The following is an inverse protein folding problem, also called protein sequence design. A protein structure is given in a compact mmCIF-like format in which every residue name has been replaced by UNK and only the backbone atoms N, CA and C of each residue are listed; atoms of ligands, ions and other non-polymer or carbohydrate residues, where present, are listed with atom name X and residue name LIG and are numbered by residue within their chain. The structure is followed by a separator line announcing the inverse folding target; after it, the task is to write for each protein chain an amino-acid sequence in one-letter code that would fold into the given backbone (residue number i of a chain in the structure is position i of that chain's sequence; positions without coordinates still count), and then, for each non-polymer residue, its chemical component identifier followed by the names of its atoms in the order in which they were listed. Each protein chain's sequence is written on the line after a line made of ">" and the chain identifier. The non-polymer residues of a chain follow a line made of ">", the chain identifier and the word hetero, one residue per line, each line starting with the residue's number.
data_IF_839042029792
#
_entry.id   IF_839042029792
#
_cell.length_a   1.000
_cell.length_b   1.000
_cell.length_c   1.000
_cell.angle_alpha   90.00
_cell.angle_beta   90.00
_cell.angle_gamma   90.00
#
_symmetry.space_group_name_H-M   'P 1'
#
loop_
_entity.id
_entity.type
_entity.pdbx_description
1 polymer ?
#
# COMPACT_ATOMS: atom_id res chain seq x y z
N UNK A 1 -8.36 -21.87 30.04
CA UNK A 1 -7.00 -21.35 29.22
C UNK A 1 -7.61 -22.66 28.10
N UNK A 2 -7.11 -21.32 26.75
CA UNK A 2 -7.53 -22.07 25.61
C UNK A 2 -6.41 -22.34 24.61
N UNK A 3 -6.62 -23.35 24.11
CA UNK A 3 -5.53 -24.56 23.09
C UNK A 3 -5.07 -22.94 22.10
N UNK A 4 -5.62 -22.16 21.86
CA UNK A 4 -5.77 -21.25 20.80
C UNK A 4 -3.92 -20.56 20.80
N UNK A 5 -3.88 -20.19 22.57
CA UNK A 5 -2.21 -19.37 22.82
C UNK A 5 -0.98 -20.70 22.23
N UNK A 6 -1.41 -21.76 22.38
CA UNK A 6 -0.49 -22.58 21.72
C UNK A 6 -0.32 -22.93 20.28
N UNK A 7 -1.38 -22.68 19.36
CA UNK A 7 -0.88 -22.56 17.99
C UNK A 7 -0.47 -20.94 17.46
N UNK A 8 -0.71 -19.75 18.48
CA UNK A 8 0.24 -18.84 17.79
C UNK A 8 1.55 -18.66 18.46
N UNK A 9 2.42 -19.57 19.13
CA UNK A 9 3.50 -19.88 19.45
C UNK A 9 4.27 -21.10 18.01
N UNK A 10 3.34 -21.64 17.44
CA UNK A 10 4.44 -22.82 16.89
C UNK A 10 4.08 -21.86 15.36
N UNK A 11 3.45 -20.71 14.98
CA UNK A 11 3.83 -20.03 13.37
C UNK A 11 5.07 -18.76 13.78
N UNK A 12 5.65 -18.98 15.03
CA UNK A 12 6.65 -18.15 15.24
C UNK A 12 8.16 -18.87 14.90
N UNK A 13 8.08 -19.70 14.06
CA UNK A 13 9.13 -20.63 13.91
C UNK A 13 9.53 -20.29 12.33
N UNK A 14 9.19 -19.81 11.71
CA UNK A 14 9.82 -19.53 10.42
C UNK A 14 10.07 -17.26 10.11
N UNK A 15 11.11 -17.17 10.35
CA UNK A 15 11.57 -16.29 10.64
C UNK A 15 11.51 -15.05 9.39
N UNK A 16 10.45 -14.21 9.36
CA UNK A 16 10.42 -13.12 8.97
C UNK A 16 9.64 -12.33 10.12
N UNK A 17 10.41 -11.31 10.69
CA UNK A 17 9.95 -10.28 11.25
C UNK A 17 9.71 -9.28 10.20
N UNK A 18 8.28 -8.88 10.68
CA UNK A 18 7.69 -7.87 9.88
C UNK A 18 8.03 -6.84 9.47
N UNK A 19 9.02 -7.23 8.07
CA UNK A 19 9.93 -6.04 7.13
C UNK A 19 9.12 -5.10 7.38
N UNK A 20 9.30 -3.76 7.75
CA UNK A 20 8.73 -2.34 7.84
C UNK A 20 8.74 -1.40 6.12
N UNK A 21 7.63 -1.87 5.49
CA UNK A 21 8.00 -0.87 4.18
C UNK A 21 7.70 0.44 4.44
N UNK A 22 8.13 1.35 3.79
CA UNK A 22 7.82 2.69 3.07
C UNK A 22 7.47 2.91 1.90
N UNK A 23 5.89 3.30 1.85
CA UNK A 23 5.71 3.76 0.52
C UNK A 23 5.58 4.89 0.02
N UNK A 24 5.67 4.98 -1.22
CA UNK A 24 6.04 6.16 -2.09
C UNK A 24 5.71 6.14 -3.66
N UNK A 25 4.85 6.56 -3.55
CA UNK A 25 3.91 6.92 -4.97
C UNK A 25 3.42 5.09 -5.92
N UNK A 26 3.27 4.15 -6.13
CA UNK A 26 3.44 2.96 -6.54
C UNK A 26 4.26 1.68 -6.24
N UNK A 27 4.83 2.47 -4.90
CA UNK A 27 5.89 1.31 -5.09
C UNK A 27 6.13 1.90 -3.46
N UNK A 28 6.67 0.25 -2.83
CA UNK A 28 7.25 0.22 -1.68
C UNK A 28 8.96 -0.30 -1.76
N UNK A 29 9.47 0.21 -0.33
CA UNK A 29 10.33 0.39 0.03
C UNK A 29 10.54 -0.23 1.09
N UNK A 30 12.05 -1.19 0.80
CA UNK A 30 12.05 -1.91 2.26
C UNK A 30 13.68 -1.67 1.92
N UNK A 31 14.75 -1.55 3.12
CA UNK A 31 15.86 -1.48 3.35
C UNK A 31 16.15 -2.91 4.53
N UNK A 32 17.26 -3.40 4.23
CA UNK A 32 17.89 -4.56 4.78
C UNK A 32 17.98 -3.77 6.39
N UNK A 33 18.28 -4.16 6.98
CA UNK A 33 19.16 -4.23 8.78
C UNK A 33 20.30 -3.96 8.74
N UNK A 34 21.20 -4.50 8.19
CA UNK A 34 22.68 -4.29 8.28
C UNK A 34 23.14 -3.98 6.84
N UNK A 35 24.14 -3.21 7.03
CA UNK A 35 24.78 -3.09 5.53
C UNK A 35 26.10 -3.42 5.00
N UNK A 36 26.22 -4.54 5.51
CA UNK A 36 27.25 -5.99 5.18
C UNK A 36 26.69 -6.71 3.85
N UNK A 37 26.35 -6.49 3.21
CA UNK A 37 26.25 -7.15 1.93
C UNK A 37 26.49 -6.67 0.69
N UNK A 38 27.05 -8.11 -0.20
CA UNK A 38 27.48 -8.19 -1.76
C UNK A 38 26.55 -7.77 -2.53
N UNK A 39 26.84 -7.40 -4.13
CA UNK A 39 25.59 -6.72 -4.74
C UNK A 39 24.71 -8.46 -5.18
N UNK A 40 25.53 -9.43 -5.50
CA UNK A 40 24.50 -10.79 -5.26
C UNK A 40 23.81 -10.83 -4.05
N UNK A 41 24.30 -11.36 -2.77
CA UNK A 41 23.57 -10.71 -1.79
C UNK A 41 22.44 -9.68 -1.44
N UNK A 42 22.78 -8.66 -2.02
CA UNK A 42 21.22 -7.82 -2.52
C UNK A 42 20.62 -8.34 -2.62
N UNK A 43 20.83 -8.76 -3.97
CA UNK A 43 19.74 -9.52 -5.17
C UNK A 43 19.05 -10.43 -4.89
N UNK A 44 19.60 -11.87 -3.94
CA UNK A 44 18.96 -12.91 -3.42
C UNK A 44 18.28 -12.15 -1.99
N UNK A 45 18.91 -11.47 -1.39
CA UNK A 45 17.98 -10.55 -0.26
C UNK A 45 16.22 -10.24 -0.67
N UNK A 46 16.51 -9.40 -1.87
CA UNK A 46 15.50 -8.92 -2.35
C UNK A 46 14.14 -10.01 -2.90
N UNK A 47 14.75 -10.60 -3.68
CA UNK A 47 14.27 -11.64 -4.33
C UNK A 47 13.32 -12.74 -2.84
N UNK A 48 13.98 -12.60 -1.98
CA UNK A 48 13.31 -13.71 -1.06
C UNK A 48 12.46 -13.23 -0.35
N UNK A 49 12.12 -11.39 -0.36
CA UNK A 49 11.08 -10.59 -0.26
C UNK A 49 9.84 -10.31 -1.27
N UNK A 50 10.36 -11.61 -2.14
CA UNK A 50 9.11 -11.74 -3.54
C UNK A 50 9.35 -9.61 -4.18
N UNK A 51 10.36 -9.52 -4.49
CA UNK A 51 11.24 -7.62 -4.54
C UNK A 51 12.54 -8.27 -5.66
N UNK A 52 12.63 -6.85 -5.86
CA UNK A 52 14.10 -6.44 -6.76
C UNK A 52 14.73 -5.26 -5.87
N UNK A 53 15.99 -5.38 -6.30
CA UNK A 53 16.40 -3.92 -5.88
C UNK A 53 15.98 -2.83 -6.70
N UNK A 54 16.13 -1.69 -5.73
CA UNK A 54 16.01 -0.33 -6.75
C UNK A 54 16.51 0.10 -8.04
N UNK A 55 15.24 0.16 -9.12
CA UNK A 55 15.97 1.13 -10.24
C UNK A 55 15.29 2.53 -10.34
N UNK A 56 16.13 3.16 -10.91
CA UNK A 56 15.48 4.53 -10.97
C UNK A 56 15.61 5.25 -11.81
N UNK A 57 14.22 5.57 -12.22
CA UNK A 57 13.90 6.72 -13.27
C UNK A 57 13.66 8.11 -13.44
N UNK A 58 13.65 8.89 -12.34
CA UNK A 58 13.47 10.23 -12.36
C UNK A 58 14.22 10.89 -10.93
N UNK A 59 14.49 11.70 -11.12
CA UNK A 59 14.76 12.62 -10.32
C UNK A 59 14.12 12.93 -8.95
N UNK A 60 12.43 12.82 -9.24
CA UNK A 60 12.04 12.63 -7.92
C UNK A 60 11.97 11.07 -7.07
N UNK A 61 12.30 10.35 -7.56
CA UNK A 61 12.40 8.80 -7.00
C UNK A 61 13.88 9.25 -6.65
N UNK A 62 14.57 9.54 -6.84
CA UNK A 62 16.08 9.44 -6.44
C UNK A 62 16.32 10.55 -4.81
N UNK A 63 15.54 11.51 -5.56
CA UNK A 63 15.36 12.87 -3.67
C UNK A 63 14.47 12.34 -3.30
N UNK A 64 13.31 11.05 -3.28
CA UNK A 64 12.87 10.52 -2.17
C UNK A 64 13.57 9.18 -1.42
N UNK A 65 14.34 8.73 -2.40
CA UNK A 65 15.54 7.48 -1.66
C UNK A 65 16.26 8.56 -0.83
N UNK A 66 16.85 9.36 -1.27
CA UNK A 66 17.94 10.09 -0.56
C UNK A 66 17.51 10.60 0.74
N UNK A 67 16.35 10.98 0.73
CA UNK A 67 16.02 11.30 2.35
C UNK A 67 15.51 10.08 2.91
N UNK A 68 15.15 9.06 2.22
CA UNK A 68 14.68 8.07 3.64
C UNK A 68 16.15 7.13 4.14
N UNK A 69 17.09 7.68 3.73
CA UNK A 69 18.12 7.36 3.64
C UNK A 69 18.96 8.03 4.85
N UNK A 70 18.38 9.59 4.86
CA UNK A 70 18.55 10.77 5.78
C UNK A 70 18.64 9.87 7.80
N UNK A 71 19.22 10.56 8.48
CA UNK A 71 19.33 9.96 9.55
C UNK A 71 19.32 8.68 10.03
N UNK A 72 19.69 7.98 9.17
CA UNK A 72 20.35 6.48 9.49
C UNK A 72 21.56 6.25 8.81
N UNK A 73 22.17 6.23 10.60
CA UNK A 73 23.67 6.55 10.91
C UNK A 73 24.71 6.02 10.01
N UNK A 74 24.38 4.54 9.54
CA UNK A 74 24.84 3.19 8.92
C UNK A 74 24.57 3.45 7.67
N UNK A 75 23.86 3.63 6.96
CA UNK A 75 23.55 3.66 4.94
C UNK A 75 24.44 5.05 4.87
N UNK A 76 25.97 4.56 4.87
CA UNK A 76 27.04 5.35 3.82
C UNK A 76 26.33 5.68 2.03
N UNK A 77 26.08 4.29 1.66
CA UNK A 77 25.33 3.41 0.11
C UNK A 77 24.98 3.14 1.03
N UNK A 78 23.37 2.97 -0.72
CA UNK A 78 22.52 1.47 -1.07
C UNK A 78 23.27 0.97 -2.31
N UNK A 79 22.93 -0.18 -2.83
CA UNK A 79 22.56 -0.88 -3.68
C UNK A 79 21.74 -0.59 -4.99
N UNK A 80 21.73 -0.11 -5.86
CA UNK A 80 20.49 0.22 -7.17
C UNK A 80 21.13 -1.35 -8.06
N UNK A 81 19.84 -1.66 -8.48
CA UNK A 81 19.64 -2.75 -9.32
C UNK A 81 20.34 -2.71 -11.12
N UNK A 82 21.71 -1.89 -10.94
CA UNK A 82 22.21 -1.69 -11.93
C UNK A 82 23.43 -2.13 -11.76
N UNK A 83 24.00 -2.72 -13.15
CA UNK A 83 25.41 -3.30 -13.60
C UNK A 83 26.26 -2.32 -14.72
N UNK A 84 27.49 -2.74 -15.08
CA UNK A 84 28.05 -2.73 -16.33
C UNK A 84 27.66 -3.85 -16.91
N UNK A 85 27.18 -3.22 -18.45
CA UNK A 85 27.16 -4.08 -19.65
C UNK A 85 28.60 -4.93 -19.79
N UNK A 86 27.90 -6.53 -20.02
CA UNK A 86 28.89 -7.24 -20.24
C UNK A 86 29.72 -7.26 -21.10
N UNK A 87 28.87 -6.41 -23.08
CA UNK A 87 29.78 -5.92 -23.79
C UNK A 87 30.60 -5.11 -24.32
N UNK A 88 29.69 -4.26 -23.54
CA UNK A 88 30.16 -2.58 -23.53
C UNK A 88 30.69 -1.92 -21.94
N UNK A 89 31.73 -2.20 -21.76
CA UNK A 89 32.55 -1.81 -20.56
C UNK A 89 32.08 -0.42 -19.74
N UNK A 90 31.83 0.14 -21.14
CA UNK A 90 31.85 1.63 -20.68
C UNK A 90 29.63 2.12 -20.47
N UNK A 91 29.16 1.38 -20.65
CA UNK A 91 27.59 1.10 -20.14
C UNK A 91 27.46 0.67 -19.13
N UNK A 92 26.18 0.93 -18.55
CA UNK A 92 25.46 0.00 -17.74
C UNK A 92 24.17 0.26 -18.03
N UNK A 93 23.39 -1.31 -17.20
CA UNK A 93 22.34 -1.44 -17.82
C UNK A 93 21.47 -1.45 -16.20
N UNK A 94 19.99 -1.68 -16.40
CA UNK A 94 19.44 -2.24 -15.14
C UNK A 94 19.33 -3.55 -15.33
N UNK A 95 19.28 -4.30 -14.45
CA UNK A 95 19.10 -5.96 -14.58
C UNK A 95 17.00 -6.47 -14.23
N UNK A 96 16.79 -6.15 -13.79
CA UNK A 96 15.23 -6.24 -14.55
C UNK A 96 15.01 -5.76 -15.97
N UNK A 97 15.82 -5.72 -17.25
CA UNK A 97 15.66 -5.30 -18.33
C UNK A 97 15.10 -3.57 -18.46
N UNK A 98 14.38 -3.01 -17.54
CA UNK A 98 14.24 -1.96 -17.40
C UNK A 98 15.09 -0.65 -18.26
N UNK A 99 14.67 0.29 -18.80
CA UNK A 99 15.44 1.10 -19.52
C UNK A 99 16.10 1.45 -18.89
N UNK A 100 17.00 2.23 -18.98
CA UNK A 100 18.59 3.21 -18.59
C UNK A 100 18.19 4.85 -18.98
N UNK A 101 16.87 5.03 -18.56
CA UNK A 101 15.96 6.54 -19.12
C UNK A 101 16.66 7.74 -18.03
N UNK A 102 17.01 7.52 -16.72
CA UNK A 102 17.29 8.68 -15.95
C UNK A 102 18.74 8.22 -15.38
N UNK A 103 20.01 8.75 -14.94
CA UNK A 103 21.26 8.94 -13.89
C UNK A 103 21.32 10.20 -13.35
N UNK A 104 21.56 9.58 -12.08
CA UNK A 104 22.32 10.88 -11.54
C UNK A 104 23.37 10.24 -10.56
N UNK A 105 24.89 10.11 -11.79
CA UNK A 105 25.83 9.86 -11.65
C UNK A 105 26.60 11.27 -11.01
N UNK A 106 27.67 10.64 -9.67
CA UNK A 106 28.04 11.61 -8.70
C UNK A 106 29.25 12.32 -9.69
N UNK A 107 29.70 13.83 -9.44
CA UNK A 107 30.98 14.58 -10.41
C UNK A 107 32.13 14.00 -11.00
N UNK A 108 32.49 13.35 -11.81
CA UNK A 108 33.25 12.59 -12.04
C UNK A 108 32.96 11.17 -12.42
N UNK A 109 31.90 10.92 -12.23
CA UNK A 109 31.36 9.30 -12.25
C UNK A 109 30.69 9.14 -13.48
N UNK A 110 30.09 7.62 -14.21
CA UNK A 110 31.09 6.67 -13.95
C UNK A 110 32.67 6.87 -14.12
N UNK A 111 33.96 6.39 -13.18
CA UNK A 111 34.86 6.51 -13.34
C UNK A 111 35.53 5.13 -13.51
N UNK A 112 36.61 5.14 -14.54
CA UNK A 112 37.39 4.08 -15.22
C UNK A 112 38.32 3.66 -13.80
N UNK A 113 38.50 4.00 -12.91
CA UNK A 113 40.10 3.89 -12.21
C UNK A 113 39.61 2.60 -11.61
N UNK A 114 39.36 1.73 -11.98
CA UNK A 114 39.57 0.04 -12.05
C UNK A 114 39.37 -0.61 -13.11
N UNK A 115 40.08 -1.46 -13.98
CA UNK A 115 39.59 -1.80 -15.17
C UNK A 115 39.46 -3.76 -14.89
N UNK A 116 40.11 -3.77 -13.19
CA UNK A 116 39.80 -5.24 -12.98
C UNK A 116 38.78 -6.02 -12.26
N UNK A 117 37.67 -5.42 -12.17
CA UNK A 117 36.40 -5.66 -11.80
C UNK A 117 35.16 -5.31 -12.14
N UNK A 118 34.37 -6.41 -11.79
CA UNK A 118 33.35 -5.84 -12.23
C UNK A 118 32.35 -5.09 -11.55
N UNK A 119 31.42 -4.00 -12.61
CA UNK A 119 31.44 -2.51 -11.99
C UNK A 119 29.52 -2.46 -11.57
N UNK A 120 28.87 -2.47 -10.09
CA UNK A 120 27.57 -1.78 -10.15
C UNK A 120 27.27 -0.87 -9.33
N UNK A 121 26.27 -0.39 -9.91
CA UNK A 121 25.60 0.59 -9.43
C UNK A 121 25.63 1.35 -7.72
N UNK A 122 26.32 2.06 -6.73
CA UNK A 122 25.74 2.55 -5.62
C UNK A 122 25.17 3.74 -5.35
N UNK A 123 24.56 4.03 -4.99
CA UNK A 123 23.81 5.39 -4.71
C UNK A 123 24.47 5.92 -3.12
N UNK A 124 25.00 7.36 -2.81
CA UNK A 124 25.49 7.88 -2.26
C UNK A 124 24.55 8.56 -1.17
N UNK A 125 24.43 8.87 -0.16
CA UNK A 125 23.57 9.28 0.74
C UNK A 125 23.66 10.78 0.34
N UNK A 126 24.78 11.99 0.49
CA UNK A 126 25.22 12.94 0.80
C UNK A 126 24.42 14.09 -0.41
N UNK A 127 24.44 13.74 -2.12
CA UNK A 127 23.55 14.10 -2.70
C UNK A 127 23.06 13.14 -3.86
N UNK A 128 22.79 12.03 -3.08
CA UNK A 128 22.39 11.20 -3.99
C UNK A 128 22.63 10.73 -4.95
N UNK A 129 24.15 10.97 -5.19
CA UNK A 129 24.62 10.60 -6.43
C UNK A 129 25.20 8.93 -6.84
N UNK A 130 25.34 9.14 -7.82
CA UNK A 130 25.51 7.65 -8.19
C UNK A 130 27.00 7.49 -8.73
N UNK A 131 27.83 6.03 -8.39
CA UNK A 131 28.70 5.73 -8.19
C UNK A 131 28.82 4.44 -8.94
N UNK A 132 29.83 3.72 -9.69
CA UNK A 132 30.23 2.86 -9.98
C UNK A 132 31.47 2.26 -9.16
N UNK A 133 31.06 1.08 -8.55
CA UNK A 133 31.92 0.18 -7.26
C UNK A 133 32.11 -1.54 -7.75
N UNK A 134 32.84 -1.76 -7.08
CA UNK A 134 33.21 -3.21 -7.36
C UNK A 134 32.29 -3.68 -6.70
N UNK A 135 31.44 -4.62 -7.19
CA UNK A 135 30.49 -5.64 -7.00
C UNK A 135 30.42 -6.45 -5.47
N UNK A 136 31.29 -7.14 -5.55
CA UNK A 136 32.02 -7.37 -4.32
C UNK A 136 32.38 -6.83 -3.19
N UNK A 137 32.13 -5.11 -3.36
CA UNK A 137 32.44 -4.43 -1.84
C UNK A 137 31.09 -4.69 -1.23
N UNK A 138 30.76 -4.32 0.05
CA UNK A 138 29.33 -4.31 1.14
C UNK A 138 28.64 -2.96 1.44
N UNK A 139 27.60 -2.95 0.73
CA UNK A 139 26.66 -2.15 0.96
C UNK A 139 25.69 -2.25 1.46
N UNK A 140 24.55 -1.29 1.78
CA UNK A 140 23.39 -1.44 2.06
C UNK A 140 22.12 -1.69 0.96
N UNK A 141 21.16 -2.54 1.82
CA UNK A 141 19.99 -3.16 0.83
C UNK A 141 18.97 -2.37 0.53
N UNK A 142 18.42 -1.68 -0.47
CA UNK A 142 17.49 -1.20 -0.42
C UNK A 142 16.34 -1.78 -1.91
N UNK A 143 15.52 -2.92 -1.49
CA UNK A 143 14.15 -3.62 -1.87
C UNK A 143 13.37 -2.68 -2.57
N UNK A 144 12.95 -2.47 -3.46
CA UNK A 144 11.51 -2.54 -4.23
C UNK A 144 10.84 -3.42 -4.46
N UNK A 145 9.48 -3.32 -4.39
CA UNK A 145 8.09 -3.96 -5.58
C UNK A 145 7.23 -3.03 -5.04
N UNK A 146 6.14 -3.32 -6.28
CA UNK A 146 4.90 -2.66 -7.03
C UNK A 146 4.30 -2.37 -5.48
N UNK A 147 3.68 -1.41 -5.04
CA UNK A 147 2.51 -1.25 -3.79
C UNK A 147 1.07 -1.72 -3.94
N UNK A 148 0.83 -2.75 -5.10
CA UNK A 148 -0.17 -3.21 -5.18
C UNK A 148 -0.25 -4.77 -4.12
N UNK A 149 0.55 -4.97 -4.11
CA UNK A 149 1.23 -5.75 -3.43
C UNK A 149 1.09 -5.85 -1.59
N UNK A 150 0.84 -4.90 -1.12
CA UNK A 150 0.45 -4.48 0.14
C UNK A 150 -0.26 -3.67 0.54
N UNK A 151 -1.13 -3.90 1.45
CA UNK A 151 -2.10 -3.39 1.98
C UNK A 151 -1.74 -2.23 3.83
N UNK A 152 -1.76 -1.31 3.69
CA UNK A 152 -1.70 -0.58 4.94
C UNK A 152 -2.03 -1.77 6.34
N UNK A 153 -1.55 -1.13 7.38
CA UNK A 153 -1.91 -1.50 8.71
C UNK A 153 -3.43 -0.95 8.92
N UNK A 154 -4.33 -2.27 9.46
CA UNK A 154 -5.61 -2.37 9.35
C UNK A 154 -6.75 -2.81 8.09
N UNK A 155 -5.78 -2.77 6.88
CA UNK A 155 -6.32 -3.56 5.67
C UNK A 155 -6.05 -4.71 5.37
N UNK A 156 -6.30 -5.78 4.72
CA UNK A 156 -6.60 -7.16 4.96
C UNK A 156 -6.01 -7.60 3.29
N UNK A 157 -4.71 -7.81 2.39
CA UNK A 157 -4.56 -8.27 1.25
C UNK A 157 -5.60 -9.38 1.09
N UNK A 158 -6.25 -9.37 0.24
CA UNK A 158 -6.71 -10.51 -0.67
C UNK A 158 -6.75 -9.92 -2.36
N UNK A 159 -6.08 -11.23 -3.28
CA UNK A 159 -6.23 -11.11 -4.50
C UNK A 159 -5.81 -9.56 -4.89
N UNK A 160 -4.77 -9.46 -4.68
CA UNK A 160 -4.13 -7.69 -4.72
C UNK A 160 -5.21 -6.62 -4.70
N UNK A 161 -6.24 -6.90 -4.02
CA UNK A 161 -6.81 -5.85 -3.45
C UNK A 161 -7.29 -5.55 -1.82
N UNK A 162 -7.33 -4.70 -0.97
CA UNK A 162 -7.63 -3.97 -0.33
C UNK A 162 -8.42 -4.16 0.15
N UNK A 163 -8.93 -4.80 1.81
CA UNK A 163 -10.39 -4.95 2.22
C UNK A 163 -10.64 -4.42 3.66
N UNK A 164 -11.46 -3.58 4.07
CA UNK A 164 -11.70 -3.33 5.30
C UNK A 164 -12.96 -3.13 5.44
N UNK A 165 -13.46 -3.80 7.07
CA UNK A 165 -14.42 -3.76 7.44
C UNK A 165 -14.71 -2.70 8.77
N UNK A 166 -15.77 -2.47 9.52
CA UNK A 166 -15.77 -1.81 10.63
C UNK A 166 -16.73 -3.10 11.49
N UNK A 167 -16.75 -2.86 13.02
CA UNK A 167 -17.71 -3.49 14.19
C UNK A 167 -19.36 -2.75 14.14
N UNK A 168 -19.78 -1.73 13.82
CA UNK A 168 -20.50 -1.57 14.24
C UNK A 168 -21.57 -1.69 12.90
N UNK A 169 -22.20 -1.83 12.77
CA UNK A 169 -23.66 -1.85 11.72
C UNK A 169 -24.46 -0.45 11.59
N UNK A 170 -24.30 -0.31 10.29
CA UNK A 170 -24.91 1.14 9.57
C UNK A 170 -26.19 0.69 8.73
N UNK A 171 -26.70 2.05 8.36
CA UNK A 171 -28.02 1.61 7.18
C UNK A 171 -26.72 2.00 5.81
N UNK A 172 -27.39 1.61 4.54
CA UNK A 172 -26.45 1.42 3.20
C UNK A 172 -26.13 2.48 3.32
N UNK A 173 -26.05 3.77 3.53
CA UNK A 173 -25.67 4.95 2.92
C UNK A 173 -24.51 4.96 3.65
N UNK A 174 -24.94 5.26 5.27
CA UNK A 174 -23.56 5.44 6.03
C UNK A 174 -22.26 4.48 5.66
N UNK A 175 -22.81 3.12 5.60
CA UNK A 175 -21.67 2.08 5.54
C UNK A 175 -20.95 2.55 4.21
N UNK A 176 -21.75 3.05 3.10
CA UNK A 176 -20.82 3.98 1.61
C UNK A 176 -20.17 4.91 2.24
N UNK A 177 -20.85 6.36 2.89
CA UNK A 177 -20.09 6.90 3.24
C UNK A 177 -18.76 6.82 4.54
N UNK A 178 -18.77 5.83 4.99
CA UNK A 178 -17.59 4.87 5.44
C UNK A 178 -16.62 4.41 4.65
N UNK A 179 -16.87 3.58 4.03
CA UNK A 179 -15.89 3.71 2.76
C UNK A 179 -15.14 4.71 2.32
N UNK A 180 -15.89 5.48 1.55
CA UNK A 180 -15.17 7.08 1.14
C UNK A 180 -15.10 7.33 1.83
N UNK A 181 -14.83 7.57 3.39
CA UNK A 181 -14.11 8.50 4.07
C UNK A 181 -12.56 7.81 4.13
N UNK A 182 -12.45 6.41 3.20
CA UNK A 182 -10.97 5.93 3.55
C UNK A 182 -10.31 5.97 1.60
N UNK A 183 -11.62 6.96 1.05
CA UNK A 183 -11.12 6.91 -0.65
C UNK A 183 -11.55 5.39 -0.90
N UNK A 184 -12.42 4.69 -0.38
CA UNK A 184 -12.53 3.19 -0.75
C UNK A 184 -13.86 3.07 -1.09
N UNK A 185 -14.51 2.36 -1.48
CA UNK A 185 -16.02 1.88 -2.34
C UNK A 185 -16.62 0.56 -1.49
N UNK A 186 -17.74 0.30 -1.23
CA UNK A 186 -18.35 -0.97 -0.96
C UNK A 186 -17.78 -1.85 -1.84
N UNK A 187 -17.79 -3.25 -1.65
CA UNK A 187 -17.46 -4.49 -2.57
C UNK A 187 -18.27 -4.54 -3.27
N UNK A 188 -18.01 -5.09 -4.42
CA UNK A 188 -18.51 -5.85 -5.41
C UNK A 188 -17.84 -7.04 -5.65
N UNK A 189 -18.74 -8.05 -5.97
CA UNK A 189 -18.50 -9.64 -5.56
C UNK A 189 -18.04 -10.05 -7.12
N UNK A 190 -17.51 -10.34 -7.67
CA UNK A 190 -17.29 -11.19 -9.27
C UNK A 190 -16.64 -12.49 -8.83
N UNK A 191 -16.18 -13.25 -7.82
CA UNK A 191 -15.79 -14.82 -7.71
C UNK A 191 -16.52 -15.38 -6.80
N UNK A 192 -16.60 -16.81 -6.86
CA UNK A 192 -16.52 -17.68 -5.65
C UNK A 192 -15.47 -17.37 -4.61
N UNK A 193 -13.76 -17.13 -5.26
CA UNK A 193 -12.59 -17.44 -4.15
C UNK A 193 -12.95 -16.22 -3.34
N UNK A 194 -13.42 -14.81 -4.22
CA UNK A 194 -13.58 -13.45 -3.34
C UNK A 194 -15.01 -13.25 -2.53
N UNK A 195 -16.02 -14.57 -2.85
CA UNK A 195 -17.02 -14.98 -1.55
C UNK A 195 -16.38 -15.57 -0.89
N UNK A 196 -15.99 -16.20 -0.69
CA UNK A 196 -15.29 -17.37 0.59
C UNK A 196 -14.23 -16.64 0.95
N UNK A 197 -13.38 -15.72 0.64
CA UNK A 197 -12.39 -15.09 1.35
C UNK A 197 -13.34 -13.89 2.26
N UNK A 198 -14.48 -13.57 1.82
CA UNK A 198 -14.87 -11.94 2.70
C UNK A 198 -15.81 -13.30 3.12
N UNK A 199 -16.62 -14.29 2.95
CA UNK A 199 -16.79 -14.97 4.28
C UNK A 199 -16.31 -15.30 5.40
N UNK A 200 -15.13 -15.24 5.30
CA UNK A 200 -14.33 -15.90 6.47
C UNK A 200 -13.75 -14.37 7.18
N UNK A 201 -13.40 -13.58 6.79
CA UNK A 201 -13.14 -12.03 6.67
C UNK A 201 -14.74 -11.12 7.52
N UNK A 202 -15.42 -11.51 7.38
CA UNK A 202 -16.76 -10.59 8.27
C UNK A 202 -18.12 -11.30 8.42
N UNK A 203 -18.64 -11.02 9.22
CA UNK A 203 -20.16 -11.48 9.65
C UNK A 203 -21.26 -11.73 8.81
N UNK A 204 -21.62 -10.29 8.61
CA UNK A 204 -22.68 -9.34 7.94
C UNK A 204 -22.59 -8.40 7.84
N UNK A 205 -22.50 -7.89 6.43
CA UNK A 205 -21.99 -6.79 5.50
C UNK A 205 -22.94 -6.23 4.91
N UNK A 206 -23.57 -4.98 4.33
CA UNK A 206 -23.20 -4.25 2.65
C UNK A 206 -22.16 -4.70 1.78
N UNK A 207 -22.30 -4.96 0.72
CA UNK A 207 -22.32 -5.47 -0.73
C UNK A 207 -22.43 -3.96 -1.39
N UNK A 208 -21.29 -3.60 -2.37
CA UNK A 208 -22.19 -2.33 -3.43
C UNK A 208 -23.08 -2.07 -4.65
N UNK A 209 -24.07 -3.19 -4.15
CA UNK A 209 -25.13 -4.04 -4.65
C UNK A 209 -26.89 -3.04 -4.23
N UNK A 210 -27.73 -2.86 -5.23
CA UNK A 210 -28.93 -2.46 -5.52
C UNK A 210 -29.66 -2.66 -6.39
N UNK A 211 -31.04 -3.21 -6.07
CA UNK A 211 -32.12 -2.95 -7.30
C UNK A 211 -31.85 -2.05 -7.95
N UNK A 212 -32.23 -2.52 -9.40
CA UNK A 212 -32.44 -1.35 -10.60
C UNK A 212 -33.47 -0.39 -10.57
N UNK A 213 -34.24 -0.90 -10.03
CA UNK A 213 -35.57 -0.15 -9.50
C UNK A 213 -36.18 -0.77 -8.79
N UNK A 214 -37.36 0.21 -7.88
CA UNK A 214 -38.24 -0.35 -7.06
C UNK A 214 -38.94 -1.42 -7.80
N UNK A 215 -39.20 -2.36 -6.91
CA UNK A 215 -39.79 -4.19 -7.01
C UNK A 215 -38.91 -4.82 -8.63
N UNK A 216 -37.75 -4.42 -8.66
CA UNK A 216 -37.27 -4.78 -9.67
C UNK A 216 -36.39 -6.37 -8.94
N UNK A 217 -36.78 -7.26 -9.62
CA UNK A 217 -35.49 -8.64 -9.53
C UNK A 217 -34.22 -8.49 -10.01
N UNK A 218 -34.18 -7.71 -11.06
CA UNK A 218 -32.42 -7.21 -11.04
C UNK A 218 -31.84 -6.04 -9.95
N UNK A 219 -30.55 -6.27 -10.16
CA UNK A 219 -29.99 -5.85 -9.16
C UNK A 219 -28.16 -5.35 -10.04
N UNK A 220 -27.75 -4.43 -9.47
CA UNK A 220 -26.33 -4.13 -10.49
C UNK A 220 -25.12 -3.71 -9.41
N UNK A 221 -24.35 -3.74 -9.64
CA UNK A 221 -23.21 -3.13 -8.93
C UNK A 221 -23.26 -1.41 -9.08
N UNK A 222 -23.16 -0.52 -8.13
CA UNK A 222 -22.97 0.68 -7.52
C UNK A 222 -21.39 1.27 -8.34
N UNK A 223 -20.46 0.81 -8.57
CA UNK A 223 -19.33 0.99 -9.28
C UNK A 223 -19.03 0.49 -10.65
N UNK A 224 -20.66 0.42 -11.32
CA UNK A 224 -20.82 0.20 -12.96
C UNK A 224 -20.07 -1.15 -13.70
N UNK A 225 -19.67 -1.42 -12.44
CA UNK A 225 -18.99 -3.05 -12.99
C UNK A 225 -20.09 -4.11 -13.35
N UNK A 226 -19.76 -5.37 -14.28
CA UNK A 226 -20.73 -6.42 -14.56
C UNK A 226 -21.37 -7.16 -13.33
N UNK A 227 -22.75 -7.44 -13.36
CA UNK A 227 -22.97 -7.95 -12.68
C UNK A 227 -22.96 -9.75 -13.18
N UNK A 228 -21.91 -9.90 -12.57
CA UNK A 228 -21.64 -11.52 -13.70
C UNK A 228 -21.24 -12.66 -12.69
N UNK A 229 -21.53 -12.53 -11.41
CA UNK A 229 -21.59 -13.19 -9.90
C UNK A 229 -22.60 -13.11 -9.00
N UNK A 230 -23.49 -14.18 -8.83
CA UNK A 230 -23.77 -14.15 -7.23
C UNK A 230 -23.98 -15.27 -6.11
N UNK A 231 -24.54 -15.12 -4.97
CA UNK A 231 -23.82 -15.82 -4.11
C UNK A 231 -25.60 -15.44 -3.48
N UNK A 232 -26.77 -15.85 -3.64
CA UNK A 232 -28.23 -15.16 -3.26
C UNK A 232 -28.22 -16.86 -2.64
N UNK A 233 -29.02 -16.52 -1.21
CA UNK A 233 -29.59 -17.77 -0.50
C UNK A 233 -30.88 -18.52 -1.00
N UNK A 234 -30.45 -19.41 -2.11
CA UNK A 234 -31.33 -20.40 -2.44
C UNK A 234 -32.15 -21.23 -1.08
N UNK A 235 -31.98 -21.34 -0.03
CA UNK A 235 -33.02 -21.66 1.06
C UNK A 235 -33.57 -21.28 1.33
N UNK A 236 -33.44 -19.77 1.46
CA UNK A 236 -34.82 -18.88 1.84
C UNK A 236 -35.11 -17.65 0.80
N UNK A 237 -35.15 -18.45 -0.64
CA UNK A 237 -35.85 -17.90 -1.69
C UNK A 237 -35.08 -16.50 -1.74
N UNK A 238 -33.86 -16.26 -2.01
CA UNK A 238 -33.52 -14.82 -2.24
C UNK A 238 -33.12 -14.66 -3.30
N UNK A 239 -33.04 -13.58 -4.40
CA UNK A 239 -33.98 -11.78 -3.33
C UNK A 239 -35.37 -12.21 -3.35
N UNK A 240 -35.65 -11.98 -2.01
CA UNK A 240 -37.14 -12.25 -1.57
C UNK A 240 -37.96 -10.98 -2.08
N UNK A 241 -37.51 -9.31 -2.02
CA UNK A 241 -38.05 -8.49 -1.99
C UNK A 241 -38.71 -8.06 -0.63
N UNK A 242 -38.18 -8.50 0.33
CA UNK A 242 -38.33 -8.27 1.75
C UNK A 242 -39.39 -6.97 1.78
N UNK A 243 -39.11 -5.53 1.19
CA UNK A 243 -40.22 -4.42 0.70
C UNK A 243 -39.92 -4.05 -0.40
N UNK A 244 -41.58 -4.35 -0.63
CA UNK A 244 -41.51 -3.90 -2.14
C UNK A 244 -42.13 -2.47 -2.49
N UNK A 245 -42.06 -1.74 -1.22
CA UNK A 245 -42.15 -0.33 -1.34
C UNK A 245 -40.74 0.56 -1.46
N UNK A 246 -39.78 0.05 -1.04
CA UNK A 246 -38.33 0.50 -1.04
C UNK A 246 -36.99 -0.35 -2.40
N UNK A 247 -36.13 0.32 -2.59
CA UNK A 247 -35.30 -0.23 -2.79
C UNK A 247 -34.69 -0.92 -2.20
N UNK A 248 -34.37 -2.06 -2.33
CA UNK A 248 -32.98 -3.37 -1.39
C UNK A 248 -31.95 -3.11 -2.04
N UNK A 249 -31.28 -3.00 -1.15
CA UNK A 249 -29.75 -3.20 -0.94
C UNK A 249 -29.03 -4.86 -0.90
N UNK A 250 -27.89 -5.25 -1.59
CA UNK A 250 -27.14 -6.49 -1.32
C UNK A 250 -26.13 -6.75 0.13
N UNK A 251 -26.61 -7.73 0.82
CA UNK A 251 -26.10 -7.52 1.76
C UNK A 251 -25.46 -9.34 1.95
N UNK A 252 -24.62 -10.10 2.63
CA UNK A 252 -23.66 -10.98 2.49
C UNK A 252 -23.86 -11.35 4.24
N UNK A 253 -24.30 -12.35 4.39
CA UNK A 253 -24.43 -13.05 5.99
C UNK A 253 -23.28 -14.15 6.15
N UNK A 254 -23.04 -14.55 7.19
CA UNK A 254 -22.15 -15.01 8.20
C UNK A 254 -21.69 -16.40 7.18
N UNK A 255 -22.72 -17.04 6.38
CA UNK A 255 -22.72 -18.13 5.74
C UNK A 255 -21.89 -18.00 4.13
N UNK A 256 -21.58 -16.46 3.83
CA UNK A 256 -21.48 -16.12 2.45
C UNK A 256 -22.25 -15.80 1.25
N UNK A 257 -23.45 -16.06 2.11
CA UNK A 257 -25.06 -16.12 0.99
C UNK A 257 -25.51 -14.55 1.28
N UNK A 258 -25.89 -14.05 0.09
CA UNK A 258 -26.45 -12.59 0.11
C UNK A 258 -28.34 -12.60 0.18
N UNK A 259 -28.44 -11.73 0.27
CA UNK A 259 -30.12 -11.27 0.67
C UNK A 259 -30.11 -10.24 0.15
N UNK A 260 -31.31 -9.59 0.26
CA UNK A 260 -31.65 -8.42 -0.21
C UNK A 260 -32.62 -7.54 0.62
N UNK A 261 -32.14 -6.39 1.43
CA UNK A 261 -32.30 -6.30 2.43
C UNK A 261 -32.49 -4.61 2.38
N UNK A 262 -33.62 -3.93 2.97
CA UNK A 262 -34.33 -2.56 2.84
C UNK A 262 -32.92 -1.51 2.99
N UNK A 263 -32.44 -0.71 2.23
CA UNK A 263 -31.40 0.14 2.27
C UNK A 263 -31.71 0.84 3.53
N UNK A 264 -32.55 1.08 3.76
CA UNK A 264 -32.82 2.55 4.94
C UNK A 264 -33.38 2.40 6.59
N UNK A 265 -33.21 0.81 6.91
CA UNK A 265 -34.05 0.45 7.64
C UNK A 265 -33.24 -0.67 8.18
N UNK A 266 -32.85 -2.02 7.89
CA UNK A 266 -31.43 -2.67 7.71
C UNK A 266 -30.37 -1.82 7.94
N UNK A 267 -29.54 -2.68 9.04
CA UNK A 267 -28.51 -2.69 9.82
C UNK A 267 -27.50 -3.76 9.43
N UNK A 268 -26.12 -3.52 8.79
CA UNK A 268 -25.21 -3.76 8.55
C UNK A 268 -23.46 -3.37 8.82
N UNK A 269 -22.67 -4.02 8.60
CA UNK A 269 -20.65 -3.22 8.60
C UNK A 269 -21.17 -3.34 7.21
N UNK A 270 -19.67 -2.10 6.67
CA UNK A 270 -19.86 -1.46 5.93
C UNK A 270 -18.09 -2.26 5.52
N UNK A 271 -18.59 -3.21 4.25
CA UNK A 271 -17.30 -3.78 3.98
C UNK A 271 -16.78 -3.14 2.82
N UNK A 272 -15.37 -2.48 3.15
CA UNK A 272 -15.04 -1.59 2.01
C UNK A 272 -13.95 -2.25 0.89
N UNK A 273 -13.61 -1.87 0.05
CA UNK A 273 -13.06 -2.44 -1.01
C UNK A 273 -11.65 -1.06 -1.63
N UNK A 274 -10.69 -1.07 -1.49
CA UNK A 274 -9.89 0.16 -2.37
C UNK A 274 -9.71 -0.36 -3.67
N UNK A 275 -9.93 1.18 -4.51
CA UNK A 275 -10.02 1.19 -6.01
C UNK A 275 -8.72 0.49 -6.16
N UNK A 276 -8.45 -0.30 -7.62
CA UNK A 276 -7.19 -1.14 -8.15
C UNK A 276 -5.81 -0.35 -8.45
N UNK A 277 -6.20 1.36 -8.06
CA UNK A 277 -5.07 2.06 -8.34
C UNK A 277 -4.75 3.02 -7.83
N UNK A 278 -5.81 2.62 -6.10
CA UNK A 278 -5.68 3.53 -5.11
C UNK A 278 -4.85 2.89 -3.80
N UNK A 279 -4.31 2.28 -3.75
CA UNK A 279 -3.35 1.56 -3.19
C UNK A 279 -2.30 2.25 -2.39
N UNK A 280 -2.67 3.58 -2.81
CA UNK A 280 -0.89 4.27 -2.97
C UNK A 280 -1.87 5.46 -1.58
N UNK A 281 -2.12 5.54 -0.92
CA UNK A 281 -2.97 6.06 0.15
C UNK A 281 -3.78 6.01 1.22
N UNK A 282 -3.25 5.08 1.98
CA UNK A 282 -4.16 4.24 2.85
C UNK A 282 -4.05 4.81 4.43
N UNK A 283 -3.96 6.13 4.39
CA UNK A 283 -4.28 7.26 5.86
C UNK A 283 -5.98 7.78 5.51
N UNK A 284 -6.67 7.82 6.65
CA UNK A 284 -8.12 8.85 6.86
C UNK A 284 -7.68 9.54 6.03
N UNK A 285 -8.51 10.43 5.37
CA UNK A 285 -7.92 11.67 4.53
C UNK A 285 -7.73 13.14 5.50
N UNK A 286 -8.12 13.04 7.02
CA UNK A 286 -7.88 13.98 7.87
C UNK A 286 -7.20 13.12 9.20
N UNK A 287 -6.05 12.60 8.74
CA UNK A 287 -5.21 12.38 9.60
C UNK A 287 -4.20 13.79 9.67
N UNK A 288 -3.43 13.85 10.59
CA UNK A 288 -2.70 15.27 10.73
C UNK A 288 -1.31 14.73 10.01
N UNK A 289 -1.48 13.92 9.17
CA UNK A 289 -0.37 14.15 8.08
C UNK A 289 -1.13 14.40 7.04
N UNK A 290 -2.16 13.98 6.39
CA UNK A 290 -2.84 14.38 5.27
C UNK A 290 -3.39 16.16 5.35
N UNK A 291 -3.28 16.38 6.70
CA UNK A 291 -3.78 18.04 6.81
C UNK A 291 -2.24 18.68 6.76
N UNK A 292 -1.74 18.03 7.53
CA UNK A 292 0.13 19.08 6.96
C UNK A 292 0.54 18.66 5.35
N UNK A 293 0.04 17.77 4.67
CA UNK A 293 0.37 17.38 3.17
C UNK A 293 -0.66 18.29 2.51
N UNK A 294 -2.19 18.75 2.49
CA UNK A 294 -2.80 18.97 1.81
C UNK A 294 -2.33 20.85 2.28
N UNK A 295 -2.08 20.98 3.47
CA UNK A 295 -1.51 22.30 3.87
C UNK A 295 -0.68 23.05 2.83
N UNK A 296 0.56 21.91 2.86
CA UNK A 296 1.92 22.19 2.16
C UNK A 296 2.06 22.50 0.78
N UNK A 297 0.58 21.42 -0.21
CA UNK A 297 0.16 21.60 -1.51
C UNK A 297 -0.41 22.59 -1.76
N UNK A 298 -1.17 23.29 -0.98
CA UNK A 298 -2.26 24.32 -0.99
C UNK A 298 -1.52 25.55 -1.00
N UNK A 299 -0.13 25.25 -0.12
CA UNK A 299 0.77 26.76 -0.36
C UNK A 299 1.82 26.97 -1.07
N UNK A 300 2.23 25.92 -1.78
CA UNK A 300 2.66 25.75 -2.88
C UNK A 300 2.58 26.43 -4.41
N UNK A 301 0.87 26.84 -4.41
CA UNK A 301 0.85 27.93 -4.84
C UNK A 301 1.19 29.06 -4.81
N UNK A 302 1.07 29.83 -3.78
CA UNK A 302 1.33 30.84 -3.21
C UNK A 302 3.28 31.10 -2.83
N UNK A 303 4.01 31.53 -3.53
CA UNK A 303 5.09 31.89 -3.56
C UNK A 303 5.78 33.14 -2.17
N UNK A 304 5.23 33.36 -1.77
CA UNK A 304 5.36 34.63 -0.66
C UNK A 304 5.12 34.71 0.67
N UNK A 305 5.14 33.50 1.08
CA UNK A 305 5.11 33.22 3.06
C UNK A 305 5.75 32.24 3.70
N UNK A 306 7.17 32.56 3.64
CA UNK A 306 8.06 30.71 4.42
C UNK A 306 7.85 31.26 5.80
N UNK A 307 7.67 32.76 5.88
CA UNK A 307 8.26 33.38 7.50
C UNK A 307 6.81 32.85 8.59
N UNK A 308 5.54 33.07 7.55
CA UNK A 308 4.15 32.58 8.74
C UNK A 308 4.05 30.62 8.53
N UNK A 309 4.56 30.05 8.14
CA UNK A 309 5.02 28.85 7.75
C UNK A 309 5.66 28.33 9.56
N UNK A 310 6.73 28.75 9.34
CA UNK A 310 7.14 28.39 10.55
C UNK A 310 6.29 28.82 12.41
N UNK A 311 6.03 29.59 12.28
CA UNK A 311 5.00 30.49 13.19
C UNK A 311 3.82 29.71 13.26
N UNK A 312 2.70 28.92 12.30
CA UNK A 312 1.85 28.00 12.14
C UNK A 312 1.97 26.69 13.10
N UNK A 313 3.74 26.12 12.91
CA UNK A 313 4.28 24.71 12.60
C UNK A 313 4.22 24.80 14.28
N UNK A 314 4.92 25.64 14.61
CA UNK A 314 5.21 26.31 16.25
C UNK A 314 4.16 26.41 17.41
N UNK A 315 2.76 26.51 16.53
CA UNK A 315 1.61 26.44 17.04
C UNK A 315 0.84 25.59 17.49
N UNK A 316 1.08 24.13 16.82
CA UNK A 316 0.52 22.77 16.64
C UNK A 316 1.42 22.12 17.52
N UNK A 317 2.56 21.79 17.41
CA UNK A 317 3.46 20.75 18.13
C UNK A 317 3.21 20.90 19.58
N UNK A 318 2.63 21.88 20.32
CA UNK A 318 2.93 21.19 21.31
C UNK A 318 1.16 20.32 22.04
N UNK A 319 0.26 20.57 20.69
CA UNK A 319 -0.83 19.33 20.98
C UNK A 319 -0.53 17.99 20.30
N UNK A 320 0.48 18.36 19.56
CA UNK A 320 1.13 16.86 19.07
C UNK A 320 1.86 16.22 20.02
N UNK A 321 2.89 16.80 20.55
CA UNK A 321 3.86 16.58 21.88
C UNK A 321 2.27 15.75 22.96
N UNK A 322 1.48 16.52 23.22
CA UNK A 322 0.84 16.03 24.08
C UNK A 322 -0.03 14.89 23.98
N UNK A 323 -0.86 14.86 22.52
CA UNK A 323 -1.30 13.53 22.05
C UNK A 323 -0.36 12.27 22.67
N UNK A 324 1.08 12.34 21.80
CA UNK A 324 2.36 11.10 21.48
C UNK A 324 2.25 10.91 23.10
N UNK A 325 2.23 11.55 24.33
CA UNK A 325 2.47 11.28 26.16
C UNK A 325 1.38 10.61 26.44
N UNK A 326 0.36 10.52 25.51
CA UNK A 326 -0.81 9.83 26.43
C UNK A 326 -1.18 8.67 25.91
N UNK A 327 -0.25 8.75 24.62
CA UNK A 327 -0.26 6.61 23.77
C UNK A 327 1.02 6.04 24.14
N UNK A 328 1.70 6.80 24.93
CA UNK A 328 2.69 5.13 25.74
C UNK A 328 2.41 5.52 27.31
N UNK A 329 1.36 5.66 27.85
CA UNK A 329 1.45 5.35 29.38
C UNK A 329 0.35 4.37 29.23
#
# INVERSE_FOLDING_TARGET
>A
MKPIFLIFLILMANGIEDAQWMFYKDNVYHFSEYPYYSFTEAQSYCEKLNSSLVSIHSQEQNDFIRQAMRGKTWYDRIWLNGRQDAIKSDTFNWIDDEELNFTNWYHGEPNEFHEDYIKCIAMGEGNGGWFDVNCSSEFTILCVKPAYDVCSDEWTLFDKQCYLTNDEGADFSSAQDYCKAYNASLVSIHSQEQNDFIRNFTYFAWLNGQQEALKSEKFKWLDGSEFNYTNWDFEYAQPDNTNASYINCITMGFLGYWFDNNCHTFSATALCILPFYSSIRHTKPNSIFDQAVNLIESKKADDENKNNLVASLLSILPRIISRFIQLKL
#
